data_IF_126403350919
#
_entry.id   IF_126403350919
#
_cell.length_a   1.000
_cell.length_b   1.000
_cell.length_c   1.000
_cell.angle_alpha   90.00
_cell.angle_beta   90.00
_cell.angle_gamma   90.00
#
_symmetry.space_group_name_H-M   'P 1'
#
loop_
_entity.id
_entity.type
_entity.pdbx_description
1 polymer ?
#
# COMPACT_ATOMS: atom_id res chain seq x y z
N UNK A 1 -21.26 31.85 1.53
CA UNK A 1 -20.52 31.06 1.04
C UNK A 1 -19.28 31.29 0.60
N UNK A 2 -18.55 30.66 2.01
CA UNK A 2 -17.16 30.47 2.36
C UNK A 2 -16.90 29.12 1.59
N UNK A 3 -15.53 29.55 0.84
CA UNK A 3 -14.95 28.38 -0.08
C UNK A 3 -14.48 27.48 0.65
N UNK A 4 -15.54 26.21 0.59
CA UNK A 4 -14.88 25.30 1.21
C UNK A 4 -14.15 24.21 0.79
N UNK A 5 -13.23 24.83 -0.01
CA UNK A 5 -11.96 23.95 -0.66
C UNK A 5 -10.48 24.12 -0.95
N UNK A 6 -10.37 25.16 -0.45
CA UNK A 6 -8.78 25.35 -0.35
C UNK A 6 -7.90 24.67 0.65
N UNK A 7 -7.85 23.57 1.02
CA UNK A 7 -6.83 22.56 1.71
C UNK A 7 -5.47 23.26 1.55
N UNK A 8 -4.77 23.51 2.49
CA UNK A 8 -3.68 23.85 2.43
C UNK A 8 -2.39 22.93 1.85
N UNK A 9 -2.03 23.55 0.79
CA UNK A 9 -0.48 22.76 0.56
C UNK A 9 0.04 21.95 1.29
N UNK A 10 0.33 23.02 2.62
CA UNK A 10 1.13 22.55 4.02
C UNK A 10 0.78 21.21 4.60
N UNK A 11 -0.54 21.08 4.13
CA UNK A 11 -1.14 20.03 4.98
C UNK A 11 -0.29 18.45 4.19
N UNK A 12 -0.28 18.58 2.64
CA UNK A 12 0.05 17.50 2.17
C UNK A 12 1.59 17.41 2.41
N UNK A 13 2.65 18.44 2.69
CA UNK A 13 4.00 18.85 3.03
C UNK A 13 4.24 17.87 4.41
N UNK A 14 3.64 17.99 5.45
CA UNK A 14 3.91 17.12 6.50
C UNK A 14 3.65 15.64 5.99
N UNK A 15 2.65 15.09 5.57
CA UNK A 15 2.46 13.81 5.14
C UNK A 15 3.62 13.43 4.22
N UNK A 16 3.99 14.11 3.14
CA UNK A 16 5.33 13.49 1.96
C UNK A 16 6.35 13.76 2.77
N UNK A 17 6.72 14.43 3.88
CA UNK A 17 8.41 14.57 4.76
C UNK A 17 8.42 13.26 5.47
N UNK A 18 6.82 13.23 6.27
CA UNK A 18 6.72 11.87 6.63
C UNK A 18 7.58 10.78 6.33
N UNK A 19 6.37 10.64 4.77
CA UNK A 19 6.63 9.25 4.47
C UNK A 19 7.79 9.06 3.72
N UNK A 20 8.69 10.10 3.20
CA UNK A 20 9.76 10.34 2.49
C UNK A 20 10.76 10.50 3.12
N UNK A 21 11.13 11.30 4.35
CA UNK A 21 12.38 11.68 5.39
C UNK A 21 12.46 11.01 6.46
N UNK A 22 11.42 10.34 7.15
CA UNK A 22 11.66 10.42 8.17
C UNK A 22 12.24 8.71 8.34
N UNK A 23 13.20 8.67 9.20
CA UNK A 23 13.83 7.34 9.51
C UNK A 23 12.85 6.20 10.39
N UNK A 24 11.29 7.06 11.04
CA UNK A 24 10.56 6.29 11.54
C UNK A 24 9.69 5.38 10.16
N UNK A 25 9.34 6.07 9.27
CA UNK A 25 8.51 5.16 8.13
C UNK A 25 9.43 4.17 7.81
N UNK A 26 10.89 4.23 7.16
CA UNK A 26 11.59 3.36 6.65
C UNK A 26 11.78 2.07 7.99
N UNK A 27 12.11 2.14 9.15
CA UNK A 27 11.95 1.51 10.34
C UNK A 27 10.41 0.47 10.58
N UNK A 28 9.45 0.96 10.08
CA UNK A 28 8.40 0.45 10.18
C UNK A 28 7.69 -0.29 8.94
N UNK A 29 8.39 0.22 7.84
CA UNK A 29 8.29 -0.51 6.09
C UNK A 29 9.61 -2.07 7.23
N UNK A 30 10.20 -1.63 7.28
CA UNK A 30 11.20 -2.98 7.79
C UNK A 30 10.53 -3.85 8.91
N UNK A 31 9.87 -3.50 9.76
CA UNK A 31 9.38 -4.06 10.53
C UNK A 31 8.38 -5.04 10.02
N UNK A 32 7.62 -4.20 8.88
CA UNK A 32 6.63 -4.89 8.22
C UNK A 32 7.11 -5.84 7.28
N UNK A 33 7.63 -5.78 6.44
CA UNK A 33 8.94 -7.07 5.94
C UNK A 33 9.31 -8.16 6.98
N UNK A 34 9.53 -8.11 7.91
CA UNK A 34 10.44 -8.45 9.12
C UNK A 34 8.99 -9.47 9.78
N UNK A 35 7.74 -8.70 9.82
CA UNK A 35 6.68 -10.02 10.09
C UNK A 35 6.39 -10.51 8.97
N UNK A 36 6.35 -9.77 8.10
CA UNK A 36 5.82 -10.45 6.66
C UNK A 36 6.87 -11.84 6.32
N UNK A 37 8.22 -11.83 6.62
CA UNK A 37 9.00 -13.31 6.11
C UNK A 37 8.86 -13.80 7.80
N UNK A 38 8.34 -13.59 8.84
CA UNK A 38 8.27 -14.73 10.04
C UNK A 38 7.47 -15.41 9.66
N UNK A 39 5.81 -14.66 8.95
CA UNK A 39 4.59 -15.22 8.56
C UNK A 39 4.85 -15.97 7.75
N UNK A 40 5.25 -15.67 6.78
CA UNK A 40 5.45 -16.49 5.28
C UNK A 40 6.36 -17.97 5.49
N UNK A 41 7.64 -17.70 6.36
CA UNK A 41 8.46 -19.31 6.85
C UNK A 41 7.45 -20.12 7.80
N UNK A 42 6.50 -19.31 8.49
CA UNK A 42 4.96 -20.15 9.08
C UNK A 42 4.53 -21.24 8.63
N UNK A 43 3.96 -20.35 7.39
CA UNK A 43 2.81 -20.93 6.77
C UNK A 43 3.33 -21.64 5.92
N UNK A 44 4.69 -21.42 4.75
CA UNK A 44 5.47 -22.70 4.42
C UNK A 44 5.21 -23.62 5.13
N UNK A 45 5.97 -23.80 6.30
CA UNK A 45 6.14 -25.04 6.93
C UNK A 45 4.98 -25.59 7.55
N UNK A 46 3.98 -24.99 7.90
CA UNK A 46 2.32 -25.37 8.08
C UNK A 46 1.92 -26.09 6.70
N UNK A 47 1.87 -25.80 5.92
CA UNK A 47 1.62 -26.18 4.23
C UNK A 47 2.41 -27.52 3.88
N UNK A 48 3.75 -27.73 4.43
CA UNK A 48 4.90 -28.55 4.21
C UNK A 48 5.44 -28.33 2.76
N UNK A 49 5.39 -27.21 2.21
CA UNK A 49 6.38 -26.68 1.31
C UNK A 49 5.41 -25.00 0.69
N UNK A 50 6.23 -24.41 0.14
CA UNK A 50 5.41 -23.29 -0.59
C UNK A 50 4.76 -23.56 -2.47
N UNK A 51 4.82 -25.24 -2.92
CA UNK A 51 4.07 -25.39 -4.04
C UNK A 51 2.58 -25.22 -3.73
N UNK A 52 2.11 -24.26 -4.71
CA UNK A 52 0.38 -24.00 -4.88
C UNK A 52 0.25 -22.82 -3.29
N UNK A 53 1.04 -22.15 -2.84
CA UNK A 53 1.04 -21.01 -2.11
C UNK A 53 0.98 -19.80 -3.11
N UNK A 54 0.33 -18.42 -2.35
CA UNK A 54 0.61 -17.42 -3.22
C UNK A 54 0.90 -16.33 -1.94
N UNK A 55 1.72 -15.38 -2.34
CA UNK A 55 1.81 -14.05 -1.52
C UNK A 55 1.11 -12.73 -2.65
N UNK A 56 -0.14 -12.50 -2.19
CA UNK A 56 -0.32 -11.02 -2.91
C UNK A 56 0.17 -9.87 -2.52
N UNK A 57 0.73 -9.21 -3.50
CA UNK A 57 0.95 -7.74 -2.87
C UNK A 57 0.31 -6.52 -3.60
N UNK A 58 -0.07 -5.38 -3.34
CA UNK A 58 0.03 -4.08 -3.97
C UNK A 58 1.47 -3.67 -4.44
N UNK A 59 1.20 -2.32 -4.68
CA UNK A 59 2.75 -2.27 -5.38
C UNK A 59 2.97 -0.73 -5.07
N UNK A 60 2.21 0.49 -5.27
CA UNK A 60 2.77 1.62 -4.56
C UNK A 60 2.68 1.78 -3.26
N UNK A 61 3.65 2.68 -2.50
CA UNK A 61 4.01 2.91 -1.25
C UNK A 61 3.54 1.17 0.18
N UNK A 62 3.67 0.50 -1.04
CA UNK A 62 3.73 -0.95 -0.60
C UNK A 62 5.05 -1.59 -0.59
N UNK A 63 5.45 -1.50 -2.43
CA UNK A 63 6.47 -2.34 -2.40
C UNK A 63 7.70 -0.90 -3.10
N UNK A 64 7.13 0.06 -3.99
CA UNK A 64 7.76 1.29 -4.54
C UNK A 64 7.21 2.04 -3.74
N UNK A 65 8.26 3.01 -3.48
CA UNK A 65 8.58 4.24 -3.12
C UNK A 65 8.24 5.47 -4.02
N UNK A 66 6.83 6.00 -3.93
CA UNK A 66 6.14 6.93 -5.12
C UNK A 66 6.22 8.28 -5.04
N UNK A 67 7.26 8.68 -3.31
CA UNK A 67 6.39 9.65 -2.78
C UNK A 67 7.60 10.99 -3.80
N UNK A 68 8.14 10.60 -4.97
CA UNK A 68 8.76 11.40 -5.64
C UNK A 68 8.19 12.28 -6.48
N UNK A 69 6.82 11.89 -7.14
CA UNK A 69 6.17 12.17 -7.68
C UNK A 69 4.96 13.07 -7.11
N UNK A 70 4.66 13.01 -5.77
CA UNK A 70 4.27 13.30 -4.60
C UNK A 70 4.66 14.71 -4.36
N UNK A 71 5.95 14.62 -4.03
CA UNK A 71 6.41 15.77 -3.75
C UNK A 71 6.66 16.83 -5.49
N UNK A 72 6.94 16.27 -6.60
CA UNK A 72 6.80 17.26 -7.57
C UNK A 72 5.80 17.45 -7.79
N UNK A 73 4.12 17.20 -7.93
CA UNK A 73 3.11 17.50 -7.88
C UNK A 73 3.01 18.85 -7.00
N UNK A 74 3.39 18.18 -5.31
CA UNK A 74 3.24 19.68 -4.34
C UNK A 74 3.62 20.80 -5.21
N UNK A 75 5.13 20.34 -5.04
CA UNK A 75 5.91 21.92 -5.38
C UNK A 75 5.77 22.17 -6.67
N UNK A 76 4.99 21.88 -7.92
CA UNK A 76 4.52 22.32 -8.68
C UNK A 76 3.30 23.18 -8.79
N UNK A 77 2.62 23.17 -7.51
CA UNK A 77 1.27 23.46 -7.21
C UNK A 77 0.06 22.76 -8.34
N UNK A 78 0.28 21.47 -8.83
CA UNK A 78 -0.37 20.46 -9.47
C UNK A 78 -1.76 20.10 -8.92
N UNK A 79 -3.08 20.09 -9.03
CA UNK A 79 -3.90 19.20 -8.63
C UNK A 79 -3.92 17.10 -8.37
N UNK A 80 -3.33 17.15 -6.54
CA UNK A 80 -3.05 15.77 -6.67
C UNK A 80 -4.32 14.84 -7.12
N UNK A 81 -5.85 15.37 -7.63
CA UNK A 81 -6.39 14.56 -8.24
C UNK A 81 -6.44 14.27 -9.68
N UNK A 82 -5.15 15.30 -10.50
CA UNK A 82 -4.90 15.04 -11.80
C UNK A 82 -3.55 13.73 -11.89
N UNK A 83 -4.33 12.44 -12.69
CA UNK A 83 -3.49 11.63 -12.52
C UNK A 83 -2.30 11.87 -14.26
N UNK A 84 -2.71 12.47 -14.67
CA UNK A 84 -1.66 12.70 -15.98
C UNK A 84 -0.15 12.74 -15.44
N UNK A 85 0.72 13.78 -14.13
CA UNK A 85 1.64 13.19 -14.13
C UNK A 85 2.20 11.87 -13.34
N UNK A 86 0.67 11.27 -12.84
CA UNK A 86 1.55 9.68 -11.78
C UNK A 86 0.80 8.88 -13.34
N UNK A 87 0.62 8.87 -14.24
CA UNK A 87 1.06 8.40 -15.72
C UNK A 87 1.94 8.32 -16.26
N UNK A 88 2.59 9.42 -16.48
CA UNK A 88 3.86 10.32 -16.59
C UNK A 88 4.90 9.13 -16.24
N UNK A 89 4.86 9.18 -14.31
CA UNK A 89 5.82 8.74 -13.69
C UNK A 89 5.90 7.35 -13.71
N UNK A 90 4.55 6.35 -13.77
CA UNK A 90 4.49 5.27 -14.13
C UNK A 90 5.30 4.40 -15.20
N UNK A 91 5.49 5.39 -16.54
CA UNK A 91 6.23 5.13 -17.25
C UNK A 91 7.72 5.73 -17.50
N UNK A 92 8.31 6.78 -17.03
CA UNK A 92 9.10 7.33 -16.81
C UNK A 92 9.91 7.23 -15.87
N UNK A 93 8.93 7.11 -14.51
CA UNK A 93 9.70 7.70 -12.88
C UNK A 93 10.31 6.36 -12.84
N UNK A 94 11.37 6.52 -11.91
CA UNK A 94 12.49 5.41 -11.08
C UNK A 94 11.95 5.77 -9.67
N UNK A 95 11.31 5.09 -9.20
CA UNK A 95 10.61 4.56 -8.02
C UNK A 95 12.12 4.27 -7.47
N UNK A 96 11.76 3.87 -5.81
CA UNK A 96 13.04 3.23 -5.10
C UNK A 96 12.09 2.45 -4.39
N UNK A 97 12.92 0.97 -4.16
CA UNK A 97 12.37 0.01 -3.30
C UNK A 97 12.28 0.31 -2.07
N UNK A 98 10.82 -0.15 -1.23
CA UNK A 98 10.50 -0.07 0.20
C UNK A 98 11.74 -0.83 0.65
N UNK A 99 12.18 -0.16 2.01
CA UNK A 99 13.16 -1.44 2.02
C UNK A 99 12.62 -2.53 3.02
N UNK A 100 13.28 -3.45 2.75
CA UNK A 100 13.07 -4.83 2.84
C UNK A 100 12.17 -5.98 1.82
N UNK A 101 11.62 -5.05 0.69
CA UNK A 101 10.74 -5.56 -0.29
C UNK A 101 11.90 -6.92 -0.72
N UNK A 102 13.07 -6.10 -1.83
CA UNK A 102 13.46 -7.19 -2.22
C UNK A 102 14.35 -8.68 -1.59
N UNK A 103 14.38 -8.58 -0.40
CA UNK A 103 14.82 -9.54 0.17
C UNK A 103 13.33 -10.77 0.69
N UNK A 104 12.68 -10.19 0.98
CA UNK A 104 10.72 -10.47 1.24
C UNK A 104 10.44 -11.52 0.14
N UNK A 105 10.68 -10.47 -1.13
CA UNK A 105 10.07 -11.33 -2.42
C UNK A 105 11.23 -12.78 -2.99
N UNK A 106 12.51 -12.29 -3.04
CA UNK A 106 13.12 -13.13 -3.17
C UNK A 106 13.17 -14.36 -2.36
N UNK A 107 13.07 -14.15 -0.78
CA UNK A 107 12.49 -15.05 -0.02
C UNK A 107 11.43 -15.87 -0.75
N UNK A 108 10.25 -15.34 -0.60
CA UNK A 108 9.23 -15.80 -1.47
C UNK A 108 9.55 -16.94 -2.19
N UNK A 109 9.99 -16.48 -3.24
CA UNK A 109 10.57 -17.28 -4.85
C UNK A 109 10.79 -18.47 -4.56
N UNK A 110 12.45 -18.21 -3.22
CA UNK A 110 13.55 -19.24 -3.22
C UNK A 110 12.58 -20.21 -2.17
N UNK A 111 11.78 -20.03 -1.75
CA UNK A 111 10.59 -20.99 -1.35
C UNK A 111 9.70 -21.69 -1.81
N UNK A 112 9.86 -21.41 -3.07
CA UNK A 112 8.60 -21.71 -4.05
C UNK A 112 6.84 -21.26 -3.79
N UNK A 113 7.05 -20.12 -3.54
CA UNK A 113 5.70 -19.51 -3.19
C UNK A 113 5.53 -18.71 -4.32
N UNK A 114 4.20 -18.56 -5.00
CA UNK A 114 4.22 -17.81 -5.99
C UNK A 114 3.26 -16.24 -5.48
N UNK A 115 4.54 -15.76 -6.79
CA UNK A 115 4.75 -13.81 -5.90
C UNK A 115 3.25 -13.32 -7.44
N UNK A 116 2.23 -12.83 -6.69
CA UNK A 116 1.31 -11.32 -7.26
C UNK A 116 1.33 -10.13 -7.27
N UNK A 117 1.45 -9.21 -8.11
CA UNK A 117 1.30 -7.95 -8.03
C UNK A 117 0.13 -7.45 -8.39
N UNK A 118 -0.46 -6.99 -7.36
CA UNK A 118 -2.09 -6.40 -7.67
C UNK A 118 -2.00 -5.19 -7.48
N UNK A 119 -2.16 -4.33 -8.20
CA UNK A 119 -2.31 -2.78 -8.27
C UNK A 119 -3.07 -2.00 -8.60
N UNK A 120 -3.36 -0.69 -8.40
CA UNK A 120 -4.26 0.05 -9.20
C UNK A 120 -3.25 1.36 -10.35
N UNK A 121 -2.51 0.68 -10.42
CA UNK A 121 -1.69 1.31 -11.75
C UNK A 121 -2.15 1.18 -13.21
N UNK A 122 -2.24 1.90 -13.95
CA UNK A 122 -2.68 1.91 -15.17
C UNK A 122 -2.42 0.76 -15.61
N UNK A 123 -3.41 0.05 -16.36
CA UNK A 123 -3.38 -1.06 -17.64
C UNK A 123 -2.33 -0.69 -18.83
N UNK A 124 -2.63 0.48 -19.06
CA UNK A 124 -1.95 1.11 -20.37
C UNK A 124 -0.34 1.09 -20.21
N UNK A 125 0.04 1.08 -18.75
CA UNK A 125 1.35 1.55 -18.59
C UNK A 125 2.03 -0.04 -18.65
N UNK A 126 0.90 -1.09 -18.35
CA UNK A 126 0.99 -2.68 -17.91
C UNK A 126 2.76 -2.78 -18.32
N UNK A 127 3.49 -2.72 -19.20
CA UNK A 127 4.63 -3.30 -19.81
C UNK A 127 5.51 -2.29 -18.78
N UNK A 128 5.40 -0.84 -18.82
CA UNK A 128 6.43 0.06 -17.93
C UNK A 128 6.45 -0.49 -16.06
N UNK A 129 5.68 -0.86 -16.19
CA UNK A 129 5.53 -1.05 -14.61
C UNK A 129 6.48 -2.68 -14.36
N UNK A 130 5.86 -3.44 -15.28
CA UNK A 130 6.59 -4.76 -15.22
C UNK A 130 8.20 -4.63 -15.69
N UNK A 131 8.47 -3.43 -16.44
CA UNK A 131 9.99 -3.33 -16.93
C UNK A 131 10.48 -2.93 -15.11
N UNK A 132 9.53 -1.98 -14.61
CA UNK A 132 10.25 -0.97 -13.41
C UNK A 132 10.30 -2.10 -12.73
N UNK A 133 9.64 -3.15 -12.11
CA UNK A 133 9.82 -4.71 -11.42
C UNK A 133 10.73 -5.24 -11.31
N UNK A 134 11.30 -5.75 -12.74
CA UNK A 134 12.56 -6.21 -13.04
C UNK A 134 13.32 -5.75 -13.26
N UNK A 135 13.69 -4.17 -13.12
CA UNK A 135 14.63 -3.45 -13.38
C UNK A 135 15.29 -3.61 -11.76
N UNK A 136 14.56 -3.33 -10.89
CA UNK A 136 14.58 -3.18 -9.60
C UNK A 136 14.80 -4.94 -8.83
N UNK A 137 14.78 -5.75 -9.55
CA UNK A 137 15.17 -7.09 -9.19
C UNK A 137 14.08 -8.32 -8.25
N UNK A 138 12.88 -7.66 -8.63
CA UNK A 138 12.00 -8.48 -8.22
C UNK A 138 11.61 -9.27 -9.13
N UNK A 139 11.37 -10.91 -8.63
CA UNK A 139 11.27 -12.31 -8.86
C UNK A 139 9.90 -12.13 -9.51
N UNK A 140 9.52 -13.26 -10.49
CA UNK A 140 8.46 -13.24 -10.58
C UNK A 140 7.17 -12.79 -11.28
N UNK A 141 8.11 -11.25 -11.79
CA UNK A 141 7.09 -10.51 -13.40
C UNK A 141 7.11 -10.78 -14.03
N UNK A 142 6.18 -11.39 -14.46
CA UNK A 142 5.33 -11.77 -15.57
C UNK A 142 3.89 -11.59 -15.52
N UNK A 143 3.39 -11.43 -16.78
CA UNK A 143 2.63 -10.26 -17.19
C UNK A 143 1.27 -11.13 -16.35
N UNK A 144 1.43 -12.29 -16.20
CA UNK A 144 -0.18 -13.29 -15.73
C UNK A 144 -0.13 -12.85 -14.19
N UNK A 145 1.17 -12.28 -13.57
CA UNK A 145 1.16 -12.26 -12.54
C UNK A 145 1.23 -10.97 -11.82
N UNK A 146 1.65 -9.95 -13.06
CA UNK A 146 1.32 -8.57 -12.66
C UNK A 146 -0.40 -8.22 -13.04
N UNK A 147 -1.17 -7.78 -12.05
CA UNK A 147 -2.32 -7.71 -12.48
C UNK A 147 -2.78 -6.04 -12.44
N UNK A 148 -2.91 -4.95 -13.02
CA UNK A 148 -2.90 -3.91 -13.04
C UNK A 148 -4.66 -3.32 -12.82
N UNK A 149 -5.00 -2.42 -12.65
CA UNK A 149 -6.46 -1.79 -12.31
C UNK A 149 -6.85 -1.86 -13.74
N UNK A 150 -8.22 -2.69 -13.56
CA UNK A 150 -9.35 -3.09 -13.97
C UNK A 150 -10.64 -3.54 -13.58
N UNK A 151 -10.84 -4.64 -13.33
CA UNK A 151 -11.26 -5.01 -11.91
C UNK A 151 -10.87 -4.80 -10.50
N UNK A 152 -12.21 -4.87 -10.06
CA UNK A 152 -11.99 -4.71 -8.35
C UNK A 152 -10.32 -5.40 -7.78
N UNK A 153 -9.84 -5.01 -7.02
CA UNK A 153 -8.68 -5.80 -6.76
C UNK A 153 -9.35 -7.11 -5.69
N UNK A 154 -10.59 -6.85 -4.94
CA UNK A 154 -11.35 -8.12 -4.94
C UNK A 154 -11.53 -9.45 -5.55
N UNK A 155 -12.24 -9.20 -6.95
CA UNK A 155 -11.44 -10.31 -8.17
C UNK A 155 -10.89 -10.37 -8.60
N UNK A 156 -9.71 -9.63 -8.61
CA UNK A 156 -8.51 -10.14 -9.03
C UNK A 156 -7.47 -11.37 -7.99
N UNK A 157 -7.88 -11.04 -6.67
CA UNK A 157 -7.73 -11.61 -5.65
C UNK A 157 -8.25 -13.18 -5.58
N UNK A 158 -9.38 -13.06 -5.82
CA UNK A 158 -10.61 -14.39 -6.47
C UNK A 158 -10.07 -15.11 -6.92
N UNK A 159 -9.57 -14.49 -8.50
CA UNK A 159 -8.89 -15.07 -9.36
C UNK A 159 -7.76 -15.71 -9.21
N UNK A 160 -6.79 -15.15 -8.22
CA UNK A 160 -5.63 -16.06 -7.40
C UNK A 160 -5.71 -17.18 -6.60
N UNK A 161 -6.99 -16.93 -5.65
CA UNK A 161 -7.41 -18.10 -4.52
C UNK A 161 -8.33 -18.65 -5.05
N UNK A 162 -8.31 -18.92 -6.83
CA UNK A 162 -9.16 -20.21 -7.52
C UNK A 162 -8.13 -21.31 -7.80
N UNK A 163 -6.88 -20.90 -7.23
CA UNK A 163 -5.92 -21.39 -8.12
C UNK A 163 -4.55 -21.81 -6.88
N UNK A 164 -4.32 -20.95 -6.50
CA UNK A 164 -3.85 -20.68 -5.09
C UNK A 164 -4.20 -20.96 -3.87
N UNK A 165 -3.48 -21.45 -2.80
CA UNK A 165 -3.61 -20.99 -1.47
C UNK A 165 -3.19 -19.61 -0.71
N UNK A 166 -3.53 -18.77 -0.85
CA UNK A 166 -3.25 -17.27 -0.91
C UNK A 166 -2.56 -17.24 1.02
N UNK A 167 -1.29 -16.96 0.93
CA UNK A 167 -1.12 -17.38 2.94
C UNK A 167 -0.80 -16.12 3.65
N UNK A 168 -0.63 -14.59 2.44
CA UNK A 168 0.03 -13.23 2.92
C UNK A 168 -0.53 -12.12 1.64
N UNK A 169 -1.16 -11.26 2.50
CA UNK A 169 -1.68 -10.13 1.51
C UNK A 169 -1.00 -8.59 2.03
N UNK A 170 0.05 -8.04 1.67
CA UNK A 170 0.65 -6.98 1.78
C UNK A 170 -0.07 -5.76 0.88
N UNK A 171 -0.24 -4.58 1.96
CA UNK A 171 -0.94 -3.43 1.42
C UNK A 171 -0.60 -2.30 2.65
N UNK A 172 -1.21 -1.28 1.60
CA UNK A 172 -0.62 -0.05 2.32
C UNK A 172 -2.35 0.71 2.89
N UNK A 173 -2.97 -0.03 1.50
CA UNK A 173 -4.26 0.74 2.12
C UNK A 173 -5.42 -0.44 2.13
N UNK A 174 -6.73 -0.64 2.89
CA UNK A 174 -7.76 -1.67 3.49
C UNK A 174 -8.17 -2.50 2.08
N UNK A 175 -8.91 -1.98 1.55
CA UNK A 175 -9.03 -2.75 -0.13
C UNK A 175 -7.50 -3.27 -0.67
N UNK A 176 -6.40 -3.36 -0.25
CA UNK A 176 -5.47 -4.34 -0.63
C UNK A 176 -6.23 -5.70 -0.10
N UNK A 177 -6.74 -5.78 0.87
CA UNK A 177 -6.87 -7.08 1.85
C UNK A 177 -8.15 -7.55 1.35
N UNK A 178 -9.57 -6.79 1.68
CA UNK A 178 -10.71 -7.05 1.66
C UNK A 178 -11.46 -6.34 0.86
N UNK A 179 -12.65 -6.89 0.25
CA UNK A 179 -13.12 -5.95 -0.92
C UNK A 179 -13.98 -4.90 0.10
N UNK A 180 -14.92 -5.44 1.12
CA UNK A 180 -15.40 -4.91 1.77
C UNK A 180 -15.26 -3.11 1.87
N UNK A 181 -13.66 -3.34 2.29
CA UNK A 181 -13.53 -1.87 2.29
C UNK A 181 -13.29 -0.80 1.16
N UNK A 182 -13.57 -1.63 -0.32
CA UNK A 182 -13.88 -0.25 -1.58
C UNK A 182 -14.64 0.18 -1.24
N UNK A 183 -14.66 2.06 -1.42
CA UNK A 183 -15.78 2.83 -1.42
C UNK A 183 -16.44 3.17 0.02
N UNK A 184 -15.71 2.32 0.90
CA UNK A 184 -16.69 3.02 2.56
C UNK A 184 -16.22 4.22 2.78
N UNK A 185 -17.62 4.44 3.78
CA UNK A 185 -16.68 6.37 4.99
C UNK A 185 -15.50 5.47 5.24
N UNK A 186 -15.41 6.49 6.06
CA UNK A 186 -14.04 6.49 7.10
C UNK A 186 -14.43 5.74 8.96
N UNK A 187 -15.48 6.24 8.92
CA UNK A 187 -16.61 5.50 9.95
C UNK A 187 -16.80 3.92 9.49
N UNK A 188 -16.91 3.46 8.71
CA UNK A 188 -16.87 1.89 8.00
C UNK A 188 -15.68 1.39 8.03
N UNK A 189 -14.53 2.41 7.82
CA UNK A 189 -13.13 1.31 7.38
C UNK A 189 -12.71 1.17 8.78
N UNK A 190 -13.06 2.02 10.06
CA UNK A 190 -12.78 1.71 11.39
C UNK A 190 -13.45 0.89 11.77
N UNK A 191 -14.74 0.70 11.52
CA UNK A 191 -15.66 -0.13 12.31
C UNK A 191 -14.99 -1.98 11.36
N UNK A 192 -14.59 -2.09 10.37
CA UNK A 192 -14.66 -3.14 9.59
C UNK A 192 -12.85 -3.12 10.16
N UNK A 193 -11.99 -2.42 9.73
CA UNK A 193 -10.97 -2.42 10.89
C UNK A 193 -11.01 -3.46 12.31
N UNK A 194 -11.79 -3.45 12.83
CA UNK A 194 -12.06 -3.75 13.95
C UNK A 194 -12.56 -5.14 14.15
N UNK A 195 -13.41 -5.25 13.18
CA UNK A 195 -14.21 -6.79 13.21
C UNK A 195 -13.12 -7.38 12.30
N UNK A 196 -12.12 -7.10 11.79
CA UNK A 196 -11.01 -7.97 10.52
C UNK A 196 -9.15 -7.67 11.84
N UNK A 197 -9.35 -7.17 13.24
CA UNK A 197 -8.43 -7.03 14.17
C UNK A 197 -7.43 -8.04 14.18
N UNK A 198 -8.02 -9.66 14.00
CA UNK A 198 -7.31 -10.81 14.09
C UNK A 198 -6.76 -11.07 12.99
N UNK A 199 -6.58 -10.39 11.61
CA UNK A 199 -6.01 -10.31 10.42
C UNK A 199 -4.75 -10.02 10.35
N UNK A 200 -4.86 -8.53 11.23
CA UNK A 200 -3.44 -7.82 11.07
C UNK A 200 -2.17 -8.40 11.50
N UNK A 201 -1.09 -8.18 10.64
CA UNK A 201 0.03 -8.46 11.52
C UNK A 201 0.45 -10.63 11.44
N UNK A 202 -1.31 -11.26 10.92
CA UNK A 202 -1.17 -12.77 11.00
C UNK A 202 -0.98 -13.01 9.64
N UNK A 203 -1.91 -12.72 8.61
CA UNK A 203 -2.01 -12.93 7.28
C UNK A 203 -1.95 -11.24 6.04
N UNK A 204 -2.23 -10.33 6.98
CA UNK A 204 -2.47 -9.40 6.27
C UNK A 204 -1.21 -8.13 7.08
N UNK A 205 -0.53 -7.79 6.23
CA UNK A 205 0.79 -6.87 6.88
C UNK A 205 0.70 -5.18 5.89
N UNK A 206 -0.32 -4.68 6.92
CA UNK A 206 -0.25 -3.24 6.57
C UNK A 206 0.94 -2.48 6.68
N UNK A 207 1.17 -1.33 5.75
CA UNK A 207 2.31 -0.38 5.33
C UNK A 207 1.80 0.67 5.83
N UNK A 208 2.88 1.14 6.87
CA UNK A 208 2.23 3.09 6.64
C UNK A 208 2.25 3.80 5.53
N UNK A 209 1.44 4.44 5.47
CA UNK A 209 1.47 5.45 3.85
C UNK A 209 0.18 6.75 4.62
N UNK A 210 1.32 7.39 4.87
CA UNK A 210 1.04 9.43 5.09
C UNK A 210 0.77 9.59 3.65
N UNK A 211 0.36 9.27 2.63
CA UNK A 211 0.44 10.29 1.23
C UNK A 211 -0.72 10.23 0.59
N UNK A 212 -1.39 8.76 0.96
CA UNK A 212 -3.20 9.16 0.15
C UNK A 212 -4.27 8.10 1.26
N UNK A 213 -5.74 8.35 0.73
CA UNK A 213 -6.28 7.34 2.13
C UNK A 213 -7.12 8.62 1.72
N UNK A 214 -8.57 7.56 2.20
CA UNK A 214 -9.93 8.25 2.59
C UNK A 214 -9.22 9.43 3.94
N UNK A 215 -8.33 8.85 4.80
CA UNK A 215 -9.06 10.01 6.14
C UNK A 215 -7.77 11.17 6.01
N UNK A 216 -7.29 11.20 4.44
CA UNK A 216 -6.67 12.92 4.09
C UNK A 216 -7.91 13.74 4.28
N UNK A 217 -9.58 13.39 3.92
CA UNK A 217 -10.47 14.33 3.58
C UNK A 217 -11.09 14.63 5.44
N UNK A 218 -10.37 13.81 6.72
CA UNK A 218 -10.79 13.84 7.56
C UNK A 218 -10.70 15.10 8.23
N UNK A 219 -11.37 15.65 9.36
CA UNK A 219 -11.76 16.59 10.29
C UNK A 219 -10.66 16.23 11.47
N UNK A 220 -9.54 17.29 11.63
CA UNK A 220 -8.84 16.96 12.93
C UNK A 220 -10.06 17.31 14.37
N UNK A 221 -9.85 16.56 15.56
CA UNK A 221 -10.63 16.74 16.44
C UNK A 221 -9.89 16.97 17.84
N UNK A 222 -9.54 18.26 17.68
CA UNK A 222 -9.04 19.08 18.62
C UNK A 222 -9.55 18.67 19.99
N UNK A 223 -8.69 18.41 21.11
CA UNK A 223 -8.71 18.49 22.24
C UNK A 223 -9.64 19.29 23.00
N UNK A 224 -10.92 19.30 23.45
CA UNK A 224 -11.85 20.45 24.48
C UNK A 224 -10.78 20.70 25.59
N UNK A 225 -10.34 21.70 25.34
CA UNK A 225 -9.86 22.49 27.03
C UNK A 225 -11.31 22.72 28.03
N UNK A 226 -11.31 21.64 29.10
CA UNK A 226 -12.30 22.25 30.02
C UNK A 226 -12.03 23.36 30.49
N UNK A 227 -13.54 23.59 30.92
CA UNK A 227 -13.53 25.66 31.46
C UNK A 227 -12.62 25.53 32.88
N UNK A 228 -11.80 26.59 32.71
CA UNK A 228 -11.55 26.78 33.56
C UNK A 228 -12.33 27.64 34.51
N UNK A 229 -12.31 26.70 36.07
CA UNK A 229 -13.08 27.68 37.20
C UNK A 229 -12.21 28.82 37.70
N UNK A 230 -12.14 30.03 37.34
CA UNK A 230 -11.68 30.58 37.38
C UNK A 230 -12.55 31.12 38.90
N UNK A 231 -12.04 31.69 40.54
CA UNK A 231 -12.46 32.35 41.14
C UNK A 231 -13.30 31.24 42.14
N UNK A 232 -12.59 30.66 43.09
CA UNK A 232 -13.27 31.04 44.43
C UNK A 232 -12.12 31.50 45.68
#
# INVERSE_FOLDING_TARGET
MTDQNNRNPYEHAVAIRYQQRSAEVGALQRQCYALATLRLREAVRANGGGAGLAVVSDIDETILDNTAIMAHVMTEGHDFTDFTHWKRWEREGEPALIPGAADFFALADSLDVTVFYVSDRFDENKFATIATLSRLGLPQVVADQVMLFGPPKAERRAAIANRFRIVLQLGDTLHDFDGAFAGQTLDDQHRLAADHAGRFGEDWIVFPNAAHGTWLEADLRPWQLPPHAEGA
#
